data_IF_189557575340
#
_entry.id   IF_189557575340
#
_cell.length_a   1.000
_cell.length_b   1.000
_cell.length_c   1.000
_cell.angle_alpha   90.00
_cell.angle_beta   90.00
_cell.angle_gamma   90.00
#
_symmetry.space_group_name_H-M   'P 1'
#
loop_
_entity.id
_entity.type
_entity.pdbx_description
1 polymer ?
#
# COMPACT_ATOMS: atom_id res chain seq x y z
N UNK A 1 4.82 -14.04 -6.12
CA UNK A 1 5.67 -12.96 -5.87
C UNK A 1 4.96 -12.05 -6.43
N UNK A 2 4.77 -10.91 -5.62
CA UNK A 2 3.93 -9.45 -6.12
C UNK A 2 4.74 -8.58 -7.57
N UNK A 3 6.27 -8.83 -8.05
CA UNK A 3 7.01 -7.92 -8.46
C UNK A 3 6.97 -9.18 -10.05
N UNK A 4 5.98 -10.59 -9.66
CA UNK A 4 6.08 -11.91 -10.71
C UNK A 4 4.88 -11.25 -11.31
N UNK A 5 4.02 -11.06 -10.15
CA UNK A 5 2.80 -10.98 -11.05
C UNK A 5 2.03 -9.44 -12.15
N UNK A 6 3.02 -8.74 -11.01
CA UNK A 6 3.23 -7.13 -11.82
C UNK A 6 3.87 -7.29 -13.55
N UNK A 7 5.16 -8.33 -13.54
CA UNK A 7 5.25 -8.79 -14.99
C UNK A 7 4.72 -9.32 -15.81
N UNK A 8 3.96 -10.72 -15.05
CA UNK A 8 2.84 -10.99 -15.92
C UNK A 8 1.99 -10.36 -16.85
N UNK A 9 1.38 -9.54 -15.48
CA UNK A 9 0.47 -8.56 -15.88
C UNK A 9 0.65 -7.25 -16.54
N UNK A 10 1.98 -6.87 -17.30
CA UNK A 10 2.64 -6.29 -18.11
C UNK A 10 2.46 -4.68 -17.78
N UNK A 11 2.58 -4.82 -16.51
CA UNK A 11 2.72 -3.36 -15.98
C UNK A 11 3.53 -2.55 -16.40
N UNK A 12 2.80 -1.08 -16.46
CA UNK A 12 3.62 -0.13 -17.74
C UNK A 12 4.59 0.97 -16.89
N UNK A 13 4.01 0.83 -15.69
CA UNK A 13 4.75 1.84 -14.55
C UNK A 13 6.03 0.73 -14.06
N UNK A 14 7.21 1.80 -13.97
CA UNK A 14 8.53 1.30 -12.70
C UNK A 14 7.96 0.49 -11.69
N UNK A 15 9.07 -1.01 -11.23
CA UNK A 15 8.65 -1.31 -10.18
C UNK A 15 9.59 -0.91 -9.04
N UNK A 16 9.24 -0.18 -8.15
CA UNK A 16 9.95 0.19 -6.85
C UNK A 16 10.08 -0.60 -5.73
N UNK A 17 10.59 -1.51 -5.13
CA UNK A 17 10.88 -1.57 -3.72
C UNK A 17 12.04 -0.99 -3.14
N UNK A 18 10.81 0.04 -1.84
CA UNK A 18 11.73 0.43 -0.60
C UNK A 18 12.19 -0.64 0.47
N UNK A 19 13.34 -0.61 0.76
CA UNK A 19 13.75 -2.47 1.59
C UNK A 19 14.74 -1.63 2.75
N UNK A 20 14.82 -1.91 4.26
CA UNK A 20 15.26 -1.98 5.27
C UNK A 20 17.07 -1.80 4.78
N UNK A 21 18.06 -0.88 4.86
CA UNK A 21 19.10 -0.51 4.20
C UNK A 21 20.09 -1.88 4.55
N UNK A 22 19.92 -2.37 5.81
CA UNK A 22 20.53 -3.57 6.59
C UNK A 22 20.31 -4.97 5.92
N UNK A 23 19.15 -5.18 4.89
CA UNK A 23 18.87 -6.17 4.22
C UNK A 23 19.69 -6.73 3.27
N UNK A 24 20.49 -6.05 2.74
CA UNK A 24 21.49 -6.05 1.52
C UNK A 24 22.59 -6.41 1.91
N UNK A 25 23.54 -6.25 3.20
CA UNK A 25 24.74 -6.27 3.55
C UNK A 25 26.08 -5.66 2.58
N UNK A 26 26.92 -5.42 3.70
CA UNK A 26 28.37 -5.36 2.27
C UNK A 26 28.74 -6.22 1.47
N UNK A 27 28.54 -7.85 1.87
CA UNK A 27 29.53 -8.98 1.25
C UNK A 27 27.92 -9.47 0.01
N UNK A 28 26.62 -8.76 0.17
CA UNK A 28 25.62 -9.46 -0.67
C UNK A 28 25.73 -11.14 -0.28
N UNK A 29 25.74 -11.58 0.98
CA UNK A 29 25.94 -13.27 0.89
C UNK A 29 24.62 -13.50 1.59
N UNK A 30 24.19 -12.71 2.47
CA UNK A 30 23.03 -12.57 2.92
C UNK A 30 21.65 -13.64 2.44
N UNK A 31 20.81 -14.31 2.67
CA UNK A 31 19.20 -14.93 1.91
C UNK A 31 18.81 -13.69 1.53
N UNK A 32 18.51 -12.39 2.07
CA UNK A 32 17.71 -11.27 2.10
C UNK A 32 18.45 -10.30 0.98
N UNK A 33 19.93 -10.18 0.70
CA UNK A 33 20.50 -9.77 -0.44
C UNK A 33 20.29 -10.63 -1.54
N UNK A 34 20.14 -11.88 -1.45
CA UNK A 34 20.28 -12.54 -2.89
C UNK A 34 18.69 -12.59 -3.16
N UNK A 35 17.55 -12.47 -2.58
CA UNK A 35 16.03 -11.64 -2.76
C UNK A 35 16.27 -11.11 -3.48
N UNK A 36 16.87 -9.48 -3.04
CA UNK A 36 17.20 -8.65 -3.59
C UNK A 36 17.82 -8.37 -4.95
N UNK A 37 18.59 -8.94 -5.19
CA UNK A 37 19.70 -9.05 -6.26
C UNK A 37 18.78 -9.93 -7.07
N UNK A 38 17.92 -10.92 -6.79
CA UNK A 38 16.83 -11.64 -7.14
C UNK A 38 15.81 -10.51 -8.22
N UNK A 39 15.51 -10.15 -7.00
CA UNK A 39 14.20 -9.01 -7.65
C UNK A 39 14.40 -8.07 -8.57
N UNK A 40 15.84 -7.17 -8.51
CA UNK A 40 16.10 -6.13 -9.57
C UNK A 40 16.44 -6.88 -10.90
N UNK A 41 17.34 -8.04 -10.69
CA UNK A 41 17.95 -8.82 -11.97
C UNK A 41 16.71 -9.01 -12.82
N UNK A 42 16.07 -10.24 -12.09
CA UNK A 42 14.99 -10.76 -12.45
C UNK A 42 13.02 -10.02 -13.07
N UNK A 43 12.87 -9.34 -12.22
CA UNK A 43 11.81 -8.25 -12.55
C UNK A 43 12.00 -7.06 -12.54
N UNK A 44 13.49 -6.27 -12.58
CA UNK A 44 13.89 -5.57 -12.83
C UNK A 44 13.33 -4.43 -12.02
N UNK A 45 13.53 -4.64 -11.06
CA UNK A 45 12.65 -3.42 -9.70
C UNK A 45 13.62 -3.19 -9.31
N UNK A 46 13.33 -1.30 -9.18
CA UNK A 46 14.43 -0.40 -8.74
C UNK A 46 14.24 -0.41 -7.46
N UNK A 47 15.20 -0.82 -6.73
CA UNK A 47 15.58 -1.39 -4.96
C UNK A 47 15.85 0.20 -4.12
N UNK A 48 15.12 0.57 -3.22
CA UNK A 48 15.87 1.69 -2.61
C UNK A 48 15.56 1.69 -1.13
N UNK A 49 17.37 1.89 -0.93
CA UNK A 49 17.68 1.39 0.77
C UNK A 49 16.84 2.41 1.28
N UNK A 50 16.53 2.35 2.82
CA UNK A 50 15.69 3.10 4.03
C UNK A 50 16.27 2.74 5.06
N UNK A 51 16.09 3.50 5.75
CA UNK A 51 16.01 3.55 7.72
C UNK A 51 14.73 3.19 8.16
N UNK A 52 14.90 1.82 8.65
CA UNK A 52 13.28 1.84 9.62
C UNK A 52 12.60 2.91 10.14
N UNK A 53 11.55 2.63 10.38
CA UNK A 53 10.85 3.89 11.36
C UNK A 53 10.13 2.83 12.50
N UNK A 54 10.83 2.40 13.57
CA UNK A 54 10.73 1.61 14.38
C UNK A 54 10.05 2.10 15.55
N UNK A 55 8.76 2.04 16.00
CA UNK A 55 8.41 2.70 17.31
C UNK A 55 8.50 1.45 18.48
N UNK A 56 8.15 1.35 19.24
CA UNK A 56 7.71 0.63 20.45
C UNK A 56 6.49 0.50 20.63
N UNK A 57 5.65 0.08 20.27
CA UNK A 57 4.25 0.28 19.68
C UNK A 57 3.78 -1.33 20.84
N UNK A 58 2.39 -1.07 20.94
CA UNK A 58 1.45 -1.60 21.62
C UNK A 58 1.20 -3.38 21.04
N UNK A 59 1.45 -3.29 19.63
CA UNK A 59 1.67 -4.35 18.93
C UNK A 59 2.87 -4.54 18.33
N UNK A 60 3.79 -5.72 18.25
CA UNK A 60 4.90 -5.39 17.83
C UNK A 60 4.21 -5.93 16.08
N UNK A 61 3.61 -6.15 15.33
CA UNK A 61 3.08 -6.71 14.43
C UNK A 61 3.57 -5.39 13.94
N UNK A 62 3.05 -4.55 13.96
CA UNK A 62 2.90 -3.08 13.53
C UNK A 62 3.96 -1.73 13.65
N UNK A 63 4.95 -2.65 14.42
CA UNK A 63 5.66 -1.61 15.05
C UNK A 63 6.98 -0.83 13.76
N UNK A 64 6.84 -1.81 12.82
CA UNK A 64 7.56 -0.86 11.64
C UNK A 64 6.53 -0.38 10.68
N UNK A 65 5.29 -0.37 10.79
CA UNK A 65 4.57 0.20 9.58
C UNK A 65 4.44 1.54 9.49
N UNK A 66 5.09 2.80 10.21
CA UNK A 66 5.44 3.89 9.52
C UNK A 66 6.42 3.89 8.80
N UNK A 67 7.04 2.81 8.82
CA UNK A 67 8.52 2.96 7.37
C UNK A 67 7.27 2.66 6.03
N UNK A 68 6.47 2.20 6.11
CA UNK A 68 5.31 2.64 4.43
C UNK A 68 5.52 4.30 4.13
N UNK A 69 5.23 4.67 5.10
CA UNK A 69 5.10 6.21 4.74
C UNK A 69 5.96 6.88 4.04
N UNK A 70 7.15 6.29 4.12
CA UNK A 70 8.71 6.90 3.53
C UNK A 70 8.60 6.77 1.64
N UNK A 71 7.59 6.19 1.49
CA UNK A 71 6.91 5.94 -0.14
C UNK A 71 6.69 7.59 -0.62
N UNK A 72 6.19 8.76 0.25
CA UNK A 72 6.31 9.92 0.31
C UNK A 72 7.24 10.62 -0.09
N UNK A 73 8.39 10.43 0.10
CA UNK A 73 10.10 10.87 0.18
C UNK A 73 10.40 10.77 -1.55
N UNK A 74 9.69 9.20 -1.95
CA UNK A 74 9.79 9.25 -3.64
C UNK A 74 9.45 9.97 -4.51
N UNK A 75 10.00 11.59 -4.62
CA UNK A 75 9.67 12.45 -5.39
C UNK A 75 10.28 12.46 -6.56
N UNK A 76 11.47 11.69 -6.83
CA UNK A 76 11.64 10.78 -8.75
C UNK A 76 10.59 10.64 -9.12
N UNK A 77 9.10 10.11 -8.56
CA UNK A 77 7.89 9.55 -9.23
C UNK A 77 6.94 10.82 -9.52
N UNK A 78 6.36 10.87 -9.97
CA UNK A 78 5.09 12.19 -10.27
C UNK A 78 3.81 11.56 -9.42
N UNK A 79 3.86 10.06 -9.64
CA UNK A 79 2.94 9.46 -9.06
C UNK A 79 3.54 8.14 -8.51
N UNK A 80 2.75 7.23 -7.77
CA UNK A 80 2.76 5.69 -6.71
C UNK A 80 2.02 5.77 -6.58
N UNK A 81 1.84 4.40 -6.89
CA UNK A 81 0.82 3.12 -6.56
C UNK A 81 1.38 2.72 -5.34
N UNK A 82 1.07 2.31 -3.72
CA UNK A 82 1.83 1.90 -2.68
C UNK A 82 0.98 0.45 -3.04
N UNK A 83 1.27 -0.47 -2.87
CA UNK A 83 0.69 -2.17 -2.51
C UNK A 83 1.22 -2.45 -1.75
N UNK A 84 0.66 -2.89 -0.39
CA UNK A 84 1.47 -3.78 0.61
C UNK A 84 1.99 -4.84 0.46
N UNK A 85 3.21 -5.53 1.18
CA UNK A 85 3.80 -6.83 0.59
C UNK A 85 3.23 -7.80 0.66
N UNK A 86 2.00 -8.01 1.62
CA UNK A 86 1.22 -9.25 1.88
C UNK A 86 0.27 -9.49 0.86
N UNK A 87 0.16 -8.41 0.50
CA UNK A 87 -1.23 -8.90 -1.07
C UNK A 87 -0.55 -9.27 -2.18
N UNK A 88 -1.90 -10.18 -2.66
CA UNK A 88 -2.01 -11.17 -3.78
C UNK A 88 -2.45 -10.06 -5.37
N UNK A 89 -1.75 -9.62 -6.04
CA UNK A 89 -2.10 -8.78 -7.11
C UNK A 89 -2.92 -9.66 -8.20
N UNK A 90 -4.30 -9.51 -8.62
CA UNK A 90 -5.03 -10.08 -9.81
C UNK A 90 -5.34 -9.67 -10.90
N UNK A 91 -5.38 -8.42 -10.75
CA UNK A 91 -5.50 -7.98 -12.30
C UNK A 91 -4.68 -6.13 -12.04
N UNK A 92 -4.34 -6.03 -13.64
CA UNK A 92 -3.64 -4.77 -13.36
C UNK A 92 -4.22 -3.07 -13.28
N UNK A 93 -3.67 -2.38 -12.62
CA UNK A 93 -4.14 -1.52 -11.71
C UNK A 93 -3.77 -0.16 -12.32
N UNK A 94 -2.36 -0.41 -13.63
CA UNK A 94 -2.34 0.50 -14.22
C UNK A 94 -3.00 2.34 -14.45
N UNK A 95 -4.46 1.52 -14.74
CA UNK A 95 -5.64 2.64 -15.01
C UNK A 95 -5.82 3.59 -13.78
N UNK A 96 -5.12 3.49 -12.63
CA UNK A 96 -4.98 4.36 -11.45
C UNK A 96 -4.19 5.35 -11.97
N UNK A 97 -3.18 5.33 -12.72
CA UNK A 97 -1.88 6.46 -13.27
C UNK A 97 -2.43 7.33 -14.04
N UNK A 98 -3.91 7.48 -14.79
CA UNK A 98 -4.78 7.94 -15.28
C UNK A 98 -6.03 8.98 -14.52
N UNK A 99 -5.81 8.97 -13.03
CA UNK A 99 -6.68 9.68 -12.50
C UNK A 99 -6.33 11.04 -12.56
N UNK A 100 -7.61 12.05 -12.21
CA UNK A 100 -6.89 13.25 -11.97
C UNK A 100 -6.09 14.19 -11.20
N UNK A 101 -5.28 14.63 -10.94
CA UNK A 101 -4.22 14.94 -9.91
C UNK A 101 -5.01 15.05 -8.42
N UNK A 102 -4.04 14.60 -7.54
CA UNK A 102 -4.73 14.41 -5.99
C UNK A 102 -3.64 14.16 -5.48
N UNK A 103 -3.53 14.59 -3.81
CA UNK A 103 -2.45 14.15 -3.33
C UNK A 103 -2.58 12.76 -3.08
N UNK A 104 -3.59 12.21 -2.72
CA UNK A 104 -3.71 10.86 -1.89
C UNK A 104 -5.02 10.54 -2.39
N UNK A 105 -5.44 8.85 -2.93
CA UNK A 105 -6.61 8.02 -3.23
C UNK A 105 -5.94 6.77 -2.72
N UNK A 106 -7.17 6.49 -1.79
CA UNK A 106 -7.33 5.23 -1.25
C UNK A 106 -8.82 4.52 -1.18
N UNK A 107 -9.03 3.16 -1.02
CA UNK A 107 -10.02 2.41 -1.16
C UNK A 107 -10.59 2.36 0.42
N UNK A 108 -12.04 2.54 0.80
CA UNK A 108 -12.38 2.50 2.00
C UNK A 108 -12.00 1.36 2.96
N UNK A 109 -11.84 1.28 4.12
CA UNK A 109 -12.12 0.17 4.99
C UNK A 109 -13.17 -0.58 5.31
N UNK A 110 -13.69 -1.10 4.38
CA UNK A 110 -14.75 -1.32 4.22
C UNK A 110 -15.31 -2.44 5.37
N UNK A 111 -14.90 -3.18 5.96
CA UNK A 111 -14.88 -4.13 7.04
C UNK A 111 -15.30 -3.53 8.17
N UNK A 112 -14.82 -2.09 8.66
CA UNK A 112 -15.46 -1.00 9.89
C UNK A 112 -16.25 -0.09 9.44
N UNK A 113 -16.78 0.00 7.76
CA UNK A 113 -17.63 0.79 7.69
C UNK A 113 -19.38 0.30 8.10
N UNK A 114 -20.39 0.64 8.54
CA UNK A 114 -20.62 2.11 8.40
C UNK A 114 -20.04 3.04 9.91
N UNK A 115 -19.62 2.04 10.52
CA UNK A 115 -19.12 2.39 12.39
C UNK A 115 -18.12 2.96 12.10
N UNK A 116 -17.22 2.52 11.60
CA UNK A 116 -15.55 3.71 11.63
C UNK A 116 -15.20 3.80 9.44
N UNK A 117 -15.51 5.32 9.05
CA UNK A 117 -15.56 5.95 7.92
C UNK A 117 -13.91 5.91 7.61
N UNK A 118 -13.11 5.00 7.45
CA UNK A 118 -11.98 5.43 7.26
C UNK A 118 -11.44 4.83 5.90
N UNK A 119 -10.30 5.34 5.86
CA UNK A 119 -9.75 4.62 4.53
C UNK A 119 -8.29 3.86 4.61
N UNK A 120 -8.26 3.09 4.13
CA UNK A 120 -7.22 1.66 4.08
C UNK A 120 -5.95 2.00 3.28
N UNK A 121 -5.00 2.06 4.05
CA UNK A 121 -3.63 1.92 3.45
C UNK A 121 -3.35 1.25 2.95
N UNK A 122 -4.09 -0.19 2.42
CA UNK A 122 -3.44 -1.38 1.75
C UNK A 122 -2.92 -0.88 0.66
N UNK A 123 -3.68 -0.26 -0.10
CA UNK A 123 -3.24 0.39 -1.31
C UNK A 123 -3.48 2.48 -1.05
N UNK A 124 -2.34 2.60 -1.77
CA UNK A 124 -2.28 4.13 -1.61
C UNK A 124 -1.99 4.54 -3.18
N UNK A 125 -2.75 5.27 -3.82
CA UNK A 125 -2.12 6.68 -4.94
C UNK A 125 -2.16 7.63 -4.36
N UNK A 126 -0.24 8.24 -4.52
CA UNK A 126 0.18 9.19 -4.09
C UNK A 126 0.65 9.76 -5.45
N UNK A 127 0.39 11.11 -4.88
CA UNK A 127 0.89 12.44 -6.03
C UNK A 127 2.83 12.58 -4.80
N UNK A 128 3.92 12.46 -4.58
CA UNK A 128 4.89 12.77 -3.82
C UNK A 128 5.16 13.92 -3.58
N UNK A 129 5.51 14.38 -3.11
CA UNK A 129 6.32 16.07 -2.97
C UNK A 129 6.84 15.71 -1.48
N UNK A 130 7.76 17.38 -1.18
CA UNK A 130 8.59 17.71 -0.17
C UNK A 130 7.77 18.32 0.54
N UNK A 131 6.43 18.44 0.27
CA UNK A 131 5.57 19.23 1.23
C UNK A 131 4.35 18.11 2.34
N UNK A 132 3.96 17.06 1.37
CA UNK A 132 3.24 16.46 1.69
C UNK A 132 4.40 15.22 2.91
N UNK A 133 5.58 14.89 2.24
CA UNK A 133 6.25 14.37 3.22
C UNK A 133 6.58 14.95 4.51
N UNK A 134 7.15 16.28 4.29
CA UNK A 134 6.87 16.89 5.66
C UNK A 134 5.56 16.78 6.36
N UNK A 135 4.75 17.21 6.20
CA UNK A 135 3.23 16.76 7.08
C UNK A 135 3.56 15.28 7.12
N UNK A 136 3.73 14.41 6.71
CA UNK A 136 3.28 12.86 7.49
C UNK A 136 4.45 12.77 8.06
N UNK A 137 5.64 13.60 8.05
CA UNK A 137 6.47 13.37 8.96
C UNK A 137 6.34 13.95 10.40
N UNK A 138 6.08 15.09 9.81
CA UNK A 138 5.20 15.75 11.27
C UNK A 138 4.53 15.31 12.73
N UNK A 139 3.20 14.54 11.79
CA UNK A 139 2.39 13.64 12.34
C UNK A 139 3.15 12.37 12.63
N UNK A 140 3.45 11.81 12.08
CA UNK A 140 4.46 10.49 12.28
C UNK A 140 5.30 10.49 13.59
N UNK A 141 6.13 11.95 13.57
CA UNK A 141 6.59 12.71 15.00
C UNK A 141 5.98 12.74 15.88
N UNK A 142 4.71 13.18 15.93
CA UNK A 142 3.42 13.14 16.74
C UNK A 142 2.97 11.90 17.22
N UNK A 143 2.64 10.91 16.42
CA UNK A 143 2.48 10.08 17.20
C UNK A 143 2.55 9.25 18.09
N UNK A 144 1.58 8.56 18.50
CA UNK A 144 1.24 7.86 19.82
C UNK A 144 1.68 6.04 19.82
N UNK A 145 2.34 5.19 20.80
CA UNK A 145 2.24 4.06 20.35
C UNK A 145 1.55 2.66 19.89
N UNK A 146 0.32 3.70 19.74
CA UNK A 146 -0.60 2.88 19.13
C UNK A 146 -1.47 3.42 18.13
N UNK A 147 -0.72 4.57 17.43
CA UNK A 147 -0.87 5.00 15.97
C UNK A 147 -0.19 4.21 14.82
N UNK A 148 -0.84 3.50 14.16
CA UNK A 148 0.05 2.85 12.89
C UNK A 148 -0.39 3.62 11.62
N UNK A 149 0.37 3.27 10.89
CA UNK A 149 0.48 3.84 9.13
C UNK A 149 -1.14 4.41 8.96
N UNK A 150 -2.23 3.48 9.23
CA UNK A 150 -3.36 3.93 9.00
C UNK A 150 -4.10 5.39 9.84
N UNK A 151 -3.34 5.28 11.07
CA UNK A 151 -3.93 6.53 12.25
C UNK A 151 -3.32 7.51 11.19
N UNK A 152 -1.95 8.01 11.46
CA UNK A 152 -1.19 9.02 10.66
C UNK A 152 -1.68 9.46 8.92
N UNK A 153 -2.36 8.67 8.59
CA UNK A 153 -2.68 8.87 6.96
C UNK A 153 -4.23 9.31 7.49
N UNK A 154 -5.25 8.41 7.62
CA UNK A 154 -6.95 9.48 7.96
C UNK A 154 -6.30 10.55 8.85
N UNK A 155 -5.61 10.58 9.92
CA UNK A 155 -5.66 12.00 10.18
C UNK A 155 -5.53 13.44 9.38
N UNK A 156 -4.27 12.89 8.68
CA UNK A 156 -4.01 13.89 7.32
C UNK A 156 -5.09 13.79 6.52
N UNK A 157 -5.93 13.25 5.59
CA UNK A 157 -6.43 12.59 4.03
C UNK A 157 -7.99 12.10 4.29
N UNK A 158 -8.11 11.13 5.55
CA UNK A 158 -9.72 11.02 5.65
C UNK A 158 -10.79 11.73 4.78
N UNK A 159 -10.59 13.08 5.14
CA UNK A 159 -11.70 14.09 4.26
C UNK A 159 -11.33 14.89 2.92
N UNK A 160 -10.29 14.41 2.84
CA UNK A 160 -9.98 15.22 1.64
C UNK A 160 -8.96 14.45 0.69
N UNK A 161 -8.92 13.29 0.48
CA UNK A 161 -8.67 12.47 -0.12
C UNK A 161 -9.64 11.61 -1.51
N UNK A 162 -9.39 11.51 -2.67
CA UNK A 162 -10.35 10.38 -3.36
C UNK A 162 -10.60 9.17 -2.78
N UNK A 163 -11.61 8.73 -2.70
CA UNK A 163 -12.22 7.70 -2.16
C UNK A 163 -12.20 6.55 -3.68
N UNK A 164 -11.29 5.51 -3.40
CA UNK A 164 -11.04 4.62 -4.43
C UNK A 164 -12.36 3.44 -4.24
N UNK A 165 -12.84 2.70 -5.32
CA UNK A 165 -14.31 1.58 -5.30
C UNK A 165 -13.20 0.73 -4.49
N UNK A 166 -13.15 -0.07 -3.27
CA UNK A 166 -12.92 -1.17 -2.67
C UNK A 166 -13.06 -2.14 -3.24
N UNK A 167 -14.18 -2.89 -3.65
CA UNK A 167 -14.05 -4.05 -4.85
C UNK A 167 -13.32 -4.88 -5.89
N UNK A 168 -12.93 -3.38 -6.44
CA UNK A 168 -11.85 -3.68 -7.70
C UNK A 168 -10.53 -3.67 -7.15
N UNK A 169 -10.05 -2.86 -6.02
CA UNK A 169 -8.52 -2.65 -5.39
C UNK A 169 -8.04 -3.28 -4.47
N UNK A 170 -8.77 -3.83 -3.86
CA UNK A 170 -8.51 -4.08 -2.25
C UNK A 170 -9.76 -5.49 -1.42
N UNK A 171 -9.17 -6.58 -1.53
CA UNK A 171 -9.72 -6.95 -0.79
C UNK A 171 -9.24 -7.89 0.52
N UNK A 172 -9.53 -7.98 1.55
CA UNK A 172 -8.75 -8.91 2.85
C UNK A 172 -9.02 -10.39 2.52
N UNK A 173 -8.00 -11.32 2.97
CA UNK A 173 -8.30 -12.42 2.89
C UNK A 173 -9.37 -13.19 4.01
N UNK A 174 -9.49 -12.18 5.07
CA UNK A 174 -10.52 -12.79 5.94
C UNK A 174 -12.03 -12.31 5.77
N UNK A 175 -12.18 -11.75 4.62
CA UNK A 175 -13.48 -12.10 3.52
C UNK A 175 -13.82 -13.18 3.12
N UNK A 176 -13.24 -14.18 2.82
CA UNK A 176 -12.94 -15.46 2.23
C UNK A 176 -13.52 -16.71 3.37
N UNK A 177 -13.57 -15.95 4.75
CA UNK A 177 -14.14 -16.93 5.69
C UNK A 177 -15.17 -16.52 6.50
N UNK A 178 -15.81 -14.93 6.14
CA UNK A 178 -17.05 -14.45 6.62
C UNK A 178 -17.80 -15.09 6.34
N UNK A 179 -19.31 -15.41 6.66
CA UNK A 179 -20.68 -15.44 7.11
C UNK A 179 -21.04 -14.86 5.88
N UNK A 180 -21.24 -13.58 6.65
CA UNK A 180 -21.68 -12.51 5.36
C UNK A 180 -20.43 -11.49 4.42
N UNK A 181 -21.09 -11.51 3.29
CA UNK A 181 -20.51 -10.67 2.61
C UNK A 181 -20.77 -8.94 2.18
N UNK A 182 -21.69 -8.70 3.23
CA UNK A 182 -22.70 -7.73 3.08
C UNK A 182 -21.98 -6.02 2.81
N UNK A 183 -20.67 -6.09 3.80
CA UNK A 183 -19.41 -4.92 3.98
C UNK A 183 -19.10 -4.84 2.57
N UNK A 184 -18.36 -5.92 2.13
CA UNK A 184 -17.39 -5.84 1.14
C UNK A 184 -18.01 -5.71 -0.38
N UNK A 185 -19.64 -5.96 -0.76
CA UNK A 185 -20.59 -6.47 -1.15
C UNK A 185 -21.28 -5.03 -2.13
N UNK A 186 -21.50 -3.69 -0.88
CA UNK A 186 -22.08 -2.91 -0.33
C UNK A 186 -23.42 -2.86 -0.50
N UNK A 187 -24.17 -4.34 -0.15
CA UNK A 187 -25.53 -4.66 -0.15
C UNK A 187 -26.17 -6.05 0.05
N UNK A 188 -26.96 -6.55 0.98
CA UNK A 188 -27.22 -8.25 0.88
C UNK A 188 -27.86 -8.60 -0.72
N UNK A 189 -27.91 -7.73 -1.40
CA UNK A 189 -28.82 -8.12 -2.59
C UNK A 189 -28.34 -8.33 -3.65
N UNK A 190 -26.84 -7.51 -4.18
CA UNK A 190 -26.11 -7.95 -5.02
C UNK A 190 -25.71 -8.82 -5.15
N UNK A 191 -25.43 -9.79 -6.16
CA UNK A 191 -24.94 -10.86 -6.31
C UNK A 191 -23.11 -10.83 -6.70
N UNK A 192 -22.69 -11.30 -6.10
CA UNK A 192 -21.21 -12.14 -6.63
C UNK A 192 -21.01 -11.80 -8.27
N UNK A 193 -20.54 -10.66 -8.75
CA UNK A 193 -21.05 -10.34 -10.15
C UNK A 193 -20.15 -11.81 -10.36
N UNK A 194 -21.10 -12.57 -11.57
CA UNK A 194 -20.08 -13.67 -12.58
C UNK A 194 -19.23 -13.15 -13.06
N UNK A 195 -18.03 -13.32 -13.41
CA UNK A 195 -17.03 -13.64 -14.35
C UNK A 195 -17.99 -14.08 -15.44
N UNK A 196 -18.08 -12.80 -16.37
CA UNK A 196 -18.04 -12.61 -18.01
C UNK A 196 -17.21 -12.81 -18.47
N UNK A 197 -16.89 -14.17 -18.88
CA UNK A 197 -15.52 -14.32 -19.57
C UNK A 197 -15.71 -13.75 -21.14
N UNK A 198 -14.79 -12.75 -21.27
CA UNK A 198 -14.80 -12.07 -22.88
C UNK A 198 -13.73 -13.23 -23.02
#
# INVERSE_FOLDING_TARGET
MLFEALQHLRNRADRVMIYPSHMLGSDYKSSNARLLVKVRDKYDVKLVPIAVRHKDNADSTWADSLTKLLVFNQTQYSRILCIDSDSVLLKSMDELFLLPSIPVAMPRAYWLFPMKEILSTMLMFIEPSEVEFARVMSEMDAASSNDYDMEIINSLYRNNAMVLPHRRCALLTGEFRSESHSKYLGSEIEPLGRCQSV
#
